data_IF_707197793100
#
_entry.id   IF_707197793100
#
_cell.length_a   1.000
_cell.length_b   1.000
_cell.length_c   1.000
_cell.angle_alpha   90.00
_cell.angle_beta   90.00
_cell.angle_gamma   90.00
#
_symmetry.space_group_name_H-M   'P 1'
#
loop_
_entity.id
_entity.type
_entity.pdbx_description
1 polymer ?
#
# COMPACT_ATOMS: atom_id res chain seq x y z
N UNK A 1 -16.78 -1.03 27.98
CA UNK A 1 -17.41 -0.46 27.08
C UNK A 1 -17.54 -1.30 25.53
N UNK A 2 -18.59 -1.64 24.93
CA UNK A 2 -18.52 -2.30 23.77
C UNK A 2 -17.37 -1.50 22.68
N UNK A 3 -16.92 -2.39 21.64
CA UNK A 3 -16.06 -2.14 20.61
C UNK A 3 -16.85 -1.02 19.77
N UNK A 4 -17.82 -1.03 19.58
CA UNK A 4 -18.64 -0.17 18.82
C UNK A 4 -18.84 1.65 19.90
N UNK A 5 -19.15 0.92 21.55
CA UNK A 5 -18.87 2.37 21.50
C UNK A 5 -18.06 3.04 21.88
N UNK A 6 -16.84 2.58 22.14
CA UNK A 6 -15.08 2.91 21.79
C UNK A 6 -15.07 3.48 20.56
N UNK A 7 -15.27 2.65 19.36
CA UNK A 7 -15.56 4.12 18.09
C UNK A 7 -16.48 5.53 18.44
N UNK A 8 -17.36 5.13 18.57
CA UNK A 8 -18.21 5.96 19.25
C UNK A 8 -17.74 6.87 19.82
N UNK A 9 -16.62 7.11 21.19
CA UNK A 9 -15.68 8.11 21.34
C UNK A 9 -14.72 8.96 20.69
N UNK A 10 -14.45 7.84 19.76
CA UNK A 10 -13.46 8.49 18.51
C UNK A 10 -14.35 9.37 17.85
N UNK A 11 -15.75 9.12 16.71
CA UNK A 11 -16.25 9.76 16.25
C UNK A 11 -16.67 10.90 16.78
N UNK A 12 -16.48 11.13 18.52
CA UNK A 12 -17.09 12.26 19.15
C UNK A 12 -15.60 13.05 19.31
N UNK A 13 -14.52 12.80 18.58
CA UNK A 13 -13.24 13.31 19.13
C UNK A 13 -12.55 13.24 20.60
N UNK A 14 -13.04 12.58 21.47
CA UNK A 14 -12.80 11.87 22.45
C UNK A 14 -11.70 11.27 22.82
N UNK A 15 -10.71 11.11 22.16
CA UNK A 15 -9.52 10.19 22.25
C UNK A 15 -8.87 10.01 23.15
N UNK A 16 -9.00 10.26 24.13
CA UNK A 16 -8.77 10.32 25.84
C UNK A 16 -9.55 9.04 26.20
N UNK A 17 -10.45 9.19 26.09
CA UNK A 17 -11.71 8.21 26.85
C UNK A 17 -11.86 6.77 25.82
N UNK A 18 -11.02 7.23 24.10
CA UNK A 18 -11.53 5.79 23.65
C UNK A 18 -10.00 5.14 23.84
N UNK A 19 -9.05 5.97 24.20
CA UNK A 19 -7.93 4.85 24.31
C UNK A 19 -7.94 4.31 26.17
N UNK A 20 -8.43 5.13 26.59
CA UNK A 20 -8.31 4.36 27.84
C UNK A 20 -9.17 3.07 28.09
N UNK A 21 -10.94 3.24 27.49
CA UNK A 21 -11.96 2.55 27.55
C UNK A 21 -11.24 1.08 26.76
N UNK A 22 -10.11 1.23 25.35
CA UNK A 22 -9.95 0.11 25.04
C UNK A 22 -8.84 -0.91 25.71
N UNK A 23 -7.76 0.56 26.63
CA UNK A 23 -6.68 -0.29 27.62
C UNK A 23 -7.65 -1.67 28.44
N UNK A 24 -8.52 -0.68 28.80
CA UNK A 24 -9.68 -1.57 29.94
C UNK A 24 -10.33 -2.62 28.82
N UNK A 25 -10.57 -3.19 28.12
CA UNK A 25 -11.51 -4.31 27.33
C UNK A 25 -10.80 -5.23 27.52
N UNK A 26 -11.63 -6.08 27.99
CA UNK A 26 -11.44 -7.90 28.74
C UNK A 26 -10.09 -8.71 27.82
N UNK A 27 -9.85 -8.31 26.11
CA UNK A 27 -9.08 -8.83 25.43
C UNK A 27 -8.06 -8.81 25.21
N UNK A 28 -7.92 -7.25 25.25
CA UNK A 28 -6.48 -6.58 25.59
C UNK A 28 -6.38 -6.52 27.36
N UNK A 29 -6.72 -7.11 28.32
CA UNK A 29 -5.86 -7.25 29.03
C UNK A 29 -5.80 -8.64 28.96
N UNK A 30 -6.67 -9.34 28.65
CA UNK A 30 -6.11 -11.16 28.33
C UNK A 30 -4.70 -11.09 27.35
N UNK A 31 -4.46 -10.44 26.66
CA UNK A 31 -3.41 -10.65 25.35
C UNK A 31 -2.06 -9.38 26.30
N UNK A 32 -1.19 -9.47 26.26
CA UNK A 32 0.30 -8.83 26.74
C UNK A 32 0.58 -8.03 25.66
N UNK A 33 0.64 -8.13 24.60
CA UNK A 33 1.08 -7.88 23.33
C UNK A 33 0.08 -6.09 22.69
N UNK A 34 -1.14 -7.12 22.73
CA UNK A 34 -2.06 -5.72 22.76
C UNK A 34 -2.31 -5.20 23.53
N UNK A 35 -1.91 -4.93 24.66
CA UNK A 35 -2.24 -4.60 26.15
C UNK A 35 -0.45 -3.66 26.35
N UNK A 36 0.60 -4.34 25.42
CA UNK A 36 1.88 -3.17 25.64
C UNK A 36 1.72 -2.03 24.12
N UNK A 37 0.83 -2.28 23.13
CA UNK A 37 1.07 -1.75 22.01
C UNK A 37 -0.06 -0.93 22.55
N UNK A 38 -1.22 -0.90 23.35
CA UNK A 38 -2.17 0.46 23.97
C UNK A 38 -1.42 1.49 24.52
N UNK A 39 -0.56 0.65 25.32
CA UNK A 39 0.24 1.45 26.54
C UNK A 39 0.95 2.50 25.51
N UNK A 40 2.01 1.85 25.01
CA UNK A 40 3.03 2.78 23.87
C UNK A 40 1.81 3.67 23.35
N UNK A 41 0.77 3.36 23.02
CA UNK A 41 -0.09 4.46 22.01
C UNK A 41 -0.96 5.18 23.52
N UNK A 42 -1.25 5.00 24.22
CA UNK A 42 -1.64 6.20 25.41
C UNK A 42 -0.06 7.23 25.63
N UNK A 43 0.90 6.43 25.92
CA UNK A 43 2.23 7.11 26.12
C UNK A 43 2.50 8.55 24.69
N UNK A 44 2.35 7.67 23.48
CA UNK A 44 2.18 8.64 22.63
C UNK A 44 1.38 9.93 22.33
N UNK A 45 -0.23 9.50 22.87
CA UNK A 45 -1.08 10.63 22.98
C UNK A 45 -0.78 11.88 24.07
N UNK A 46 -0.34 11.02 25.26
CA UNK A 46 0.07 11.97 26.20
C UNK A 46 1.22 13.02 25.90
N UNK A 47 2.55 12.70 25.06
CA UNK A 47 3.52 13.55 24.27
C UNK A 47 2.67 14.33 23.44
N UNK A 48 2.14 13.69 22.64
CA UNK A 48 1.41 14.91 21.82
C UNK A 48 0.61 16.00 22.09
N UNK A 49 -0.27 15.20 23.20
CA UNK A 49 -1.02 16.25 24.57
C UNK A 49 -0.10 17.50 24.90
N UNK A 50 0.99 17.14 25.48
CA UNK A 50 2.09 17.73 26.33
C UNK A 50 2.92 18.43 25.17
N UNK A 51 3.28 18.14 24.04
CA UNK A 51 3.66 19.07 22.84
C UNK A 51 3.45 20.36 22.72
N UNK A 52 1.87 19.82 22.12
CA UNK A 52 1.30 21.07 21.84
C UNK A 52 0.45 21.88 23.10
N UNK A 53 0.62 21.71 24.35
CA UNK A 53 0.23 22.43 25.34
C UNK A 53 1.85 23.31 25.82
N UNK A 54 2.75 22.63 25.66
CA UNK A 54 4.28 23.61 25.85
C UNK A 54 4.68 24.43 24.83
N UNK A 55 3.40 24.63 23.38
CA UNK A 55 3.89 25.01 21.91
C UNK A 55 4.76 24.59 21.26
N UNK A 56 5.38 24.08 21.72
CA UNK A 56 6.68 22.88 20.67
C UNK A 56 5.78 22.16 19.60
N UNK A 57 4.44 22.06 19.30
CA UNK A 57 4.12 21.61 17.84
C UNK A 57 3.27 22.50 17.72
N UNK A 58 3.12 22.78 16.06
CA UNK A 58 2.18 23.75 15.81
C UNK A 58 0.50 22.94 15.37
N UNK A 59 -0.10 23.46 15.04
CA UNK A 59 -1.82 22.95 15.01
C UNK A 59 -1.41 21.42 14.12
N UNK A 60 -0.72 21.89 13.10
CA UNK A 60 -0.96 20.95 11.80
C UNK A 60 -0.43 19.11 12.02
N UNK A 61 0.91 19.55 12.88
CA UNK A 61 1.88 17.95 13.31
C UNK A 61 0.88 17.78 13.89
N UNK A 62 0.12 18.79 15.34
CA UNK A 62 -0.82 17.88 16.57
C UNK A 62 -1.33 17.23 16.18
N UNK A 63 -2.44 17.77 14.89
CA UNK A 63 -3.52 16.99 14.12
C UNK A 63 -3.31 15.81 13.60
N UNK A 64 -2.24 16.26 12.79
CA UNK A 64 -1.49 14.66 12.14
C UNK A 64 -1.25 13.34 13.18
N UNK A 65 -0.40 13.69 14.40
CA UNK A 65 -0.23 12.87 15.63
C UNK A 65 -1.79 12.36 16.06
N UNK A 66 -2.55 13.30 16.06
CA UNK A 66 -3.45 12.63 16.67
C UNK A 66 -4.33 11.86 15.59
N UNK A 67 -4.66 12.10 14.32
CA UNK A 67 -5.17 11.33 13.55
C UNK A 67 -4.16 9.51 13.41
N UNK A 68 -3.06 9.86 12.97
CA UNK A 68 -2.68 8.72 13.33
C UNK A 68 -2.42 7.82 14.90
N UNK A 69 -2.86 8.27 15.87
CA UNK A 69 -2.96 7.79 17.29
C UNK A 69 -4.78 7.10 16.61
N UNK A 70 -5.44 8.17 16.46
CA UNK A 70 -7.35 7.74 16.63
C UNK A 70 -6.84 6.43 15.42
N UNK A 71 -6.13 6.42 14.74
CA UNK A 71 -6.06 5.33 12.91
C UNK A 71 -5.51 4.43 13.63
N UNK A 72 -4.77 3.95 14.75
CA UNK A 72 -3.83 3.03 14.84
C UNK A 72 -5.07 2.38 16.00
N UNK A 73 -5.27 3.07 16.70
CA UNK A 73 -6.64 2.37 17.89
C UNK A 73 -7.94 1.82 16.80
N UNK A 74 -8.16 2.59 15.67
CA UNK A 74 -9.32 1.62 14.75
C UNK A 74 -9.06 0.69 14.41
N UNK A 75 -7.82 0.60 13.97
CA UNK A 75 -6.81 -1.15 13.84
C UNK A 75 -7.11 -2.12 14.65
N UNK A 76 -6.70 -1.84 15.42
CA UNK A 76 -6.75 -2.53 16.86
C UNK A 76 -8.24 -3.01 17.39
N UNK A 77 -9.09 -1.77 17.48
CA UNK A 77 -10.86 -2.25 17.54
C UNK A 77 -11.39 -3.45 16.58
N UNK A 78 -10.76 -2.83 15.07
CA UNK A 78 -11.10 -3.89 14.39
C UNK A 78 -10.62 -5.30 14.57
N UNK A 79 -9.49 -5.78 14.70
CA UNK A 79 -8.88 -6.89 15.07
C UNK A 79 -9.81 -7.84 15.83
N UNK A 80 -9.96 -7.42 17.32
CA UNK A 80 -10.68 -7.59 18.03
C UNK A 80 -12.11 -7.99 18.08
N UNK A 81 -13.22 -6.89 16.95
CA UNK A 81 -14.41 -7.64 16.66
C UNK A 81 -14.04 -8.85 15.96
N UNK A 82 -13.24 -9.09 15.14
CA UNK A 82 -12.61 -10.16 14.15
C UNK A 82 -12.79 -11.35 15.22
N UNK A 83 -12.23 -11.48 15.93
CA UNK A 83 -11.89 -12.67 17.12
C UNK A 83 -13.74 -12.71 17.85
N UNK A 84 -13.94 -11.63 18.44
CA UNK A 84 -15.20 -11.42 18.62
C UNK A 84 -15.99 -12.61 18.25
N UNK A 85 -16.24 -12.44 16.51
CA UNK A 85 -16.97 -12.45 15.60
C UNK A 85 -16.60 -14.35 15.47
N UNK A 86 -15.36 -14.62 15.79
CA UNK A 86 -14.91 -16.12 15.11
C UNK A 86 -14.69 -16.70 16.48
N UNK A 87 -15.24 -16.19 17.55
CA UNK A 87 -15.89 -16.71 18.56
C UNK A 87 -17.91 -17.56 19.29
N UNK A 88 -17.93 -16.59 18.19
CA UNK A 88 -19.30 -16.62 18.34
C UNK A 88 -20.02 -17.96 17.95
N UNK A 89 -19.43 -18.68 16.82
CA UNK A 89 -20.23 -19.56 15.92
C UNK A 89 -20.44 -20.76 16.08
N UNK A 90 -20.98 -21.27 16.88
CA UNK A 90 -21.94 -22.55 17.18
C UNK A 90 -23.10 -22.43 17.99
N UNK A 91 -24.57 -22.36 17.13
CA UNK A 91 -25.36 -23.03 17.91
C UNK A 91 -26.88 -22.64 16.71
N UNK A 92 -28.02 -23.73 17.14
CA UNK A 92 -29.12 -23.39 16.04
C UNK A 92 -30.17 -22.87 16.44
N UNK A 93 -30.77 -22.12 16.30
CA UNK A 93 -32.70 -21.66 15.77
C UNK A 93 -33.63 -22.15 16.78
N UNK A 94 -34.64 -22.08 17.26
CA UNK A 94 -35.32 -20.94 16.59
C UNK A 94 -36.07 -19.78 16.81
N UNK A 95 -36.71 -18.70 16.08
CA UNK A 95 -38.10 -18.13 15.65
C UNK A 95 -39.22 -17.89 17.09
N UNK A 96 -39.24 -16.34 17.13
CA UNK A 96 -40.67 -15.62 17.25
C UNK A 96 -40.75 -14.56 16.75
N UNK A 97 -42.05 -14.13 16.62
CA UNK A 97 -42.65 -12.70 15.99
C UNK A 97 -43.74 -11.54 16.84
N UNK A 98 -43.58 -10.09 16.74
CA UNK A 98 -44.10 -9.19 15.62
C UNK A 98 -44.12 -8.22 16.08
N UNK A 99 -44.37 -6.28 15.47
CA UNK A 99 -44.39 -6.30 13.93
C UNK A 99 -43.90 -4.89 13.29
N UNK A 100 -44.17 -4.89 12.50
CA UNK A 100 -43.57 -3.64 11.17
C UNK A 100 -44.47 -2.28 11.27
N UNK A 101 -43.96 -1.12 10.72
CA UNK A 101 -44.55 -0.20 10.03
C UNK A 101 -43.55 0.34 8.64
N UNK A 102 -44.54 0.66 7.67
CA UNK A 102 -44.28 0.32 6.52
C UNK A 102 -43.30 1.24 5.61
N UNK A 103 -43.09 0.53 4.43
CA UNK A 103 -41.83 0.90 3.83
C UNK A 103 -42.35 1.45 2.90
N UNK A 104 -41.85 2.37 1.55
CA UNK A 104 -42.21 3.13 0.62
C UNK A 104 -41.72 2.16 -0.43
N UNK A 105 -42.12 1.73 -1.56
CA UNK A 105 -42.25 0.47 -2.47
C UNK A 105 -40.71 0.59 -3.00
N UNK A 106 -39.91 -0.38 -2.86
CA UNK A 106 -38.56 -0.91 -3.13
C UNK A 106 -38.79 -1.40 -5.06
N UNK A 107 -37.56 -0.47 -5.42
CA UNK A 107 -37.27 -0.89 -7.01
C UNK A 107 -37.11 -2.50 -6.78
N UNK A 108 -37.47 -2.83 -8.10
CA UNK A 108 -36.86 -4.39 -7.83
C UNK A 108 -34.81 -4.69 -7.99
N UNK A 109 -34.71 -5.25 -7.28
CA UNK A 109 -33.47 -5.65 -6.66
C UNK A 109 -32.37 -6.04 -8.04
N UNK A 110 -32.09 -4.74 -8.66
CA UNK A 110 -30.62 -4.91 -8.92
C UNK A 110 -30.21 -6.05 -8.72
N UNK A 111 -29.67 -7.02 -9.87
CA UNK A 111 -28.85 -7.92 -9.62
C UNK A 111 -27.18 -6.83 -9.92
N UNK A 112 -26.54 -6.57 -8.56
CA UNK A 112 -25.43 -5.76 -8.57
C UNK A 112 -24.15 -6.72 -8.90
N UNK A 113 -23.65 -6.45 -10.10
CA UNK A 113 -22.18 -7.12 -10.36
C UNK A 113 -20.81 -6.12 -9.72
N UNK A 114 -20.88 -6.92 -8.38
CA UNK A 114 -20.00 -6.95 -7.19
C UNK A 114 -18.29 -6.34 -8.28
N UNK A 115 -17.85 -5.42 -8.72
CA UNK A 115 -16.67 -5.03 -9.66
C UNK A 115 -15.83 -4.59 -8.65
N UNK A 116 -15.25 -5.65 -7.22
CA UNK A 116 -14.10 -5.72 -6.54
C UNK A 116 -12.76 -5.19 -7.38
N UNK A 117 -12.13 -4.29 -6.89
CA UNK A 117 -11.17 -3.95 -7.44
C UNK A 117 -9.10 -4.23 -5.89
N UNK A 118 -9.29 -5.77 -6.41
CA UNK A 118 -8.22 -6.16 -5.73
C UNK A 118 -6.27 -5.38 -6.20
N UNK A 119 -6.15 -4.68 -4.47
CA UNK A 119 -4.58 -3.63 -4.60
C UNK A 119 -3.48 -4.57 -4.14
N UNK A 120 -2.78 -4.77 -4.93
CA UNK A 120 -1.89 -5.50 -4.09
C UNK A 120 -0.14 -4.53 -4.52
N UNK A 121 0.25 -3.98 -2.98
CA UNK A 121 1.16 -3.19 -2.72
C UNK A 121 2.30 -3.78 -2.08
N UNK A 122 3.57 -3.52 -2.82
CA UNK A 122 4.99 -3.81 -2.66
C UNK A 122 5.85 -3.23 -2.59
N UNK A 123 6.26 -3.05 -1.30
CA UNK A 123 7.41 -2.01 -0.71
C UNK A 123 8.63 -2.85 -0.92
N UNK A 124 9.86 -2.19 -1.62
CA UNK A 124 11.03 -2.55 -0.84
C UNK A 124 11.22 -2.22 0.35
N UNK A 125 12.25 -2.96 1.05
CA UNK A 125 12.85 -2.56 2.26
C UNK A 125 14.00 -2.01 2.89
N UNK A 126 13.99 -0.50 2.83
CA UNK A 126 15.10 0.39 2.58
C UNK A 126 15.86 0.86 4.06
N UNK A 127 16.35 1.84 4.14
CA UNK A 127 17.12 2.43 5.11
C UNK A 127 15.91 3.04 5.98
N UNK A 128 16.03 3.34 7.06
CA UNK A 128 14.96 3.63 8.14
C UNK A 128 14.24 5.08 7.70
N UNK A 129 15.05 6.13 6.97
CA UNK A 129 14.24 7.22 6.53
C UNK A 129 13.34 6.67 5.42
N UNK A 130 13.42 5.98 4.17
CA UNK A 130 13.14 5.07 3.27
C UNK A 130 11.77 4.21 3.42
N UNK A 131 11.89 3.64 4.61
CA UNK A 131 11.03 2.96 4.91
C UNK A 131 9.86 3.57 6.00
N UNK A 132 9.97 4.53 6.27
CA UNK A 132 9.10 5.60 6.83
C UNK A 132 8.67 6.37 5.52
N UNK A 133 8.50 6.69 4.51
CA UNK A 133 8.32 7.25 3.25
C UNK A 133 7.35 6.13 2.76
N UNK A 134 8.19 5.39 2.28
CA UNK A 134 6.90 3.78 2.03
C UNK A 134 5.82 3.50 2.72
N UNK A 135 6.19 3.72 4.15
CA UNK A 135 5.04 3.55 5.16
C UNK A 135 4.11 4.83 5.21
N UNK A 136 4.93 6.07 4.70
CA UNK A 136 4.14 7.38 4.64
C UNK A 136 3.14 6.89 3.40
N UNK A 137 3.60 6.57 1.68
CA UNK A 137 2.81 6.27 0.87
C UNK A 137 1.50 5.53 1.19
N UNK A 138 2.02 4.46 1.71
CA UNK A 138 0.56 3.09 1.84
C UNK A 138 -0.20 3.74 3.29
N UNK A 139 0.07 4.29 3.89
CA UNK A 139 -0.83 5.34 4.31
C UNK A 139 -1.60 6.01 3.95
N UNK A 140 -1.44 6.63 2.95
CA UNK A 140 -1.94 7.66 2.18
C UNK A 140 -2.74 7.34 1.02
N UNK A 141 -1.95 5.85 0.36
CA UNK A 141 -3.31 5.48 -0.70
C UNK A 141 -4.10 4.57 0.03
N UNK A 142 -4.09 4.23 1.48
CA UNK A 142 -5.29 3.22 1.94
C UNK A 142 -6.33 5.03 2.45
N UNK A 143 -5.78 5.84 2.86
CA UNK A 143 -6.37 6.54 3.34
C UNK A 143 -7.49 7.77 1.97
N UNK A 144 -7.10 7.37 0.63
CA UNK A 144 -7.60 7.69 -0.59
C UNK A 144 -8.97 6.58 -1.02
N UNK A 145 -8.23 5.47 -0.64
CA UNK A 145 -8.94 4.42 -0.84
C UNK A 145 -10.21 4.04 -0.02
N UNK A 146 -10.33 4.62 1.31
CA UNK A 146 -11.16 5.10 2.73
C UNK A 146 -12.07 6.33 2.54
N UNK A 147 -11.29 7.14 1.13
CA UNK A 147 -12.22 8.23 1.21
C UNK A 147 -13.54 7.97 -0.27
N UNK A 148 -13.46 6.74 -1.05
CA UNK A 148 -14.59 6.29 -1.57
C UNK A 148 -15.51 5.97 -1.21
N UNK A 149 -17.11 6.11 -2.11
CA UNK A 149 -18.24 6.02 -1.63
C UNK A 149 -18.37 4.33 -1.59
N UNK A 150 -17.50 3.16 -1.76
CA UNK A 150 -17.59 2.00 -1.37
C UNK A 150 -16.02 1.75 -0.95
N UNK A 151 -15.85 2.06 -0.25
CA UNK A 151 -14.31 1.31 0.11
C UNK A 151 -13.89 -0.03 0.17
N UNK A 152 -15.01 -0.64 0.69
CA UNK A 152 -14.90 -2.66 0.79
C UNK A 152 -14.45 -2.77 -0.98
N UNK A 153 -14.77 -2.20 -1.74
CA UNK A 153 -14.15 -2.44 -3.66
C UNK A 153 -13.05 -2.32 -3.56
N UNK A 154 -12.47 -1.51 -2.50
CA UNK A 154 -10.83 -1.22 -3.09
C UNK A 154 -9.84 -2.38 -1.87
N UNK A 155 -9.91 -3.44 -1.68
CA UNK A 155 -9.03 -4.11 -0.68
C UNK A 155 -7.95 -3.87 -0.95
N UNK A 156 -7.52 -3.14 -0.21
CA UNK A 156 -5.66 -3.10 -0.35
C UNK A 156 -4.89 -4.37 0.76
N UNK A 157 -4.04 -5.06 0.08
CA UNK A 157 -3.09 -5.59 0.49
C UNK A 157 -1.46 -5.66 0.40
N UNK A 158 -0.78 -5.00 1.64
CA UNK A 158 0.26 -4.47 1.95
C UNK A 158 1.33 -5.84 2.24
N UNK A 159 2.28 -5.45 1.29
CA UNK A 159 3.60 -6.63 1.76
C UNK A 159 5.15 -5.84 1.55
N UNK A 160 5.50 -5.88 2.44
CA UNK A 160 6.73 -5.45 2.42
C UNK A 160 8.01 -7.01 2.78
N UNK A 161 9.51 -6.06 2.63
CA UNK A 161 10.39 -7.01 1.70
C UNK A 161 10.43 -8.25 1.58
N UNK A 162 9.95 -8.15 0.50
CA UNK A 162 9.49 -9.29 -0.61
C UNK A 162 10.54 -9.69 -1.22
N UNK A 163 11.27 -10.93 -1.20
CA UNK A 163 11.84 -11.74 -2.07
C UNK A 163 11.32 -12.11 -3.69
N UNK A 164 12.11 -11.99 -4.14
CA UNK A 164 11.58 -12.53 -6.01
C UNK A 164 10.61 -14.03 -6.02
N UNK A 165 10.80 -15.06 -5.02
CA UNK A 165 10.05 -15.93 -4.71
C UNK A 165 8.13 -15.42 -4.30
N UNK A 166 8.55 -14.80 -3.06
CA UNK A 166 7.41 -14.15 -2.53
C UNK A 166 6.49 -13.48 -3.25
N UNK A 167 7.52 -12.31 -4.48
CA UNK A 167 6.94 -11.46 -5.47
C UNK A 167 5.99 -11.88 -6.44
N UNK A 168 6.21 -13.51 -6.82
CA UNK A 168 5.58 -14.38 -7.38
C UNK A 168 4.44 -15.17 -6.96
N UNK A 169 4.41 -15.74 -5.34
CA UNK A 169 3.45 -16.26 -4.98
C UNK A 169 2.47 -15.11 -4.38
N UNK A 170 2.95 -13.79 -3.94
CA UNK A 170 1.55 -12.95 -3.49
C UNK A 170 1.00 -12.48 -4.89
N UNK A 171 1.47 -12.33 -6.25
CA UNK A 171 0.54 -12.00 -6.98
C UNK A 171 -0.36 -13.45 -7.43
N UNK A 172 0.21 -14.63 -7.22
CA UNK A 172 -1.10 -15.93 -7.35
C UNK A 172 -1.53 -16.37 -6.44
N UNK A 173 -1.35 -15.46 -5.16
CA UNK A 173 -2.67 -15.96 -4.09
C UNK A 173 -3.37 -15.05 -3.89
N UNK A 174 -2.88 -13.74 -4.29
CA UNK A 174 -3.96 -12.15 -3.42
C UNK A 174 -4.68 -12.09 -4.59
N UNK A 175 -4.36 -12.22 -6.21
CA UNK A 175 -4.70 -12.25 -7.57
C UNK A 175 -5.03 -10.73 -7.89
N UNK A 176 -4.13 -9.96 -7.58
CA UNK A 176 -4.81 -8.85 -7.56
C UNK A 176 -5.06 -7.87 -9.16
N UNK A 177 -6.11 -7.12 -9.34
CA UNK A 177 -6.41 -6.05 -10.34
C UNK A 177 -5.39 -4.86 -10.88
N UNK A 178 -4.89 -4.68 -9.55
CA UNK A 178 -3.88 -3.40 -9.82
C UNK A 178 -2.63 -3.79 -8.77
N UNK A 179 -1.32 -4.10 -9.12
CA UNK A 179 0.00 -4.30 -8.78
C UNK A 179 0.53 -2.96 -8.30
N UNK A 180 0.89 -2.60 -7.17
CA UNK A 180 1.75 -1.28 -6.72
C UNK A 180 2.95 -1.38 -6.63
N UNK A 181 4.34 -1.02 -6.87
CA UNK A 181 5.55 -1.33 -6.25
C UNK A 181 6.06 0.28 -5.96
N UNK A 182 6.44 -0.06 -5.07
CA UNK A 182 7.08 1.43 -4.51
C UNK A 182 8.79 0.93 -3.91
N UNK A 183 9.68 1.63 -4.26
CA UNK A 183 11.02 1.03 -3.95
C UNK A 183 12.39 2.47 -5.19
N UNK A 184 13.31 2.03 -4.68
CA UNK A 184 14.07 2.42 -5.62
C UNK A 184 14.51 1.86 -6.45
N UNK A 185 14.97 2.24 -7.51
CA UNK A 185 15.47 1.31 -9.20
C UNK A 185 17.04 2.17 -9.22
N UNK A 186 17.57 3.01 -8.88
CA UNK A 186 19.04 3.68 -9.00
C UNK A 186 20.14 2.98 -8.55
N UNK A 187 21.17 2.55 -8.98
CA UNK A 187 21.84 1.74 -8.82
C UNK A 187 23.04 2.51 -7.91
N UNK A 188 22.87 3.61 -8.43
CA UNK A 188 24.26 4.56 -7.56
C UNK A 188 23.50 5.21 -6.00
N UNK A 189 22.26 4.55 -5.67
CA UNK A 189 22.00 4.89 -4.23
C UNK A 189 22.58 4.28 -3.15
N UNK A 190 22.85 4.59 -2.54
CA UNK A 190 24.63 4.44 -1.47
C UNK A 190 23.91 3.27 -0.79
N UNK A 191 22.84 2.68 -0.42
CA UNK A 191 21.95 1.52 0.17
C UNK A 191 22.17 -0.02 -1.21
N UNK A 192 22.46 0.78 -1.91
CA UNK A 192 22.41 -0.08 -3.33
C UNK A 192 24.62 -0.11 -3.79
N UNK A 193 25.23 0.92 -3.66
CA UNK A 193 26.13 0.79 -3.87
C UNK A 193 26.91 -0.39 -3.24
N UNK A 194 27.15 -0.08 -1.98
CA UNK A 194 27.74 -0.92 -1.11
C UNK A 194 27.18 -2.35 -1.08
N UNK A 195 25.91 -3.26 -1.60
CA UNK A 195 25.71 -4.69 -1.78
C UNK A 195 26.55 -4.54 -3.07
N UNK A 196 26.42 -4.18 -4.35
CA UNK A 196 27.45 -4.14 -5.43
C UNK A 196 28.63 -4.76 -5.32
N UNK A 197 29.15 -3.77 -4.15
CA UNK A 197 30.74 -4.34 -3.92
C UNK A 197 30.66 -5.44 -2.90
N UNK A 198 30.11 -6.18 -1.95
CA UNK A 198 30.14 -7.31 -1.27
C UNK A 198 29.83 -8.38 -2.60
N UNK A 199 28.41 -8.26 -3.13
CA UNK A 199 28.25 -9.58 -4.13
C UNK A 199 29.11 -9.57 -5.20
N UNK A 200 30.45 -8.51 -5.57
CA UNK A 200 31.59 -8.79 -6.38
C UNK A 200 32.82 -9.14 -5.47
N UNK A 201 32.71 -9.32 -3.95
CA UNK A 201 33.85 -9.79 -3.33
C UNK A 201 33.92 -11.12 -2.97
N UNK A 202 32.46 -11.71 -3.40
CA UNK A 202 32.62 -13.47 -3.72
C UNK A 202 33.06 -14.19 -5.04
N UNK A 203 33.41 -13.29 -5.93
CA UNK A 203 33.94 -13.92 -7.41
C UNK A 203 34.79 -13.15 -7.74
N UNK A 204 36.19 -14.07 -7.91
CA UNK A 204 37.43 -13.69 -8.54
C UNK A 204 37.14 -13.01 -9.89
N UNK A 205 37.56 -11.85 -10.59
CA UNK A 205 37.62 -11.25 -11.79
C UNK A 205 38.46 -11.97 -13.16
N UNK A 206 38.75 -13.31 -12.59
CA UNK A 206 39.75 -13.88 -13.53
C UNK A 206 39.00 -14.69 -14.53
N UNK A 207 37.59 -15.34 -14.34
CA UNK A 207 37.04 -16.03 -15.58
C UNK A 207 35.80 -15.28 -16.76
N UNK A 208 35.38 -14.38 -16.50
CA UNK A 208 34.96 -13.23 -17.14
C UNK A 208 35.09 -12.97 -18.38
N UNK A 209 34.77 -13.51 -20.11
CA UNK A 209 34.97 -13.49 -21.00
C UNK A 209 35.03 -11.77 -21.53
N UNK A 210 35.86 -11.13 -22.27
CA UNK A 210 35.93 -9.80 -22.77
C UNK A 210 35.41 -9.44 -23.74
N UNK A 211 34.05 -9.73 -23.59
CA UNK A 211 33.24 -9.24 -25.09
C UNK A 211 32.00 -9.15 -24.43
N UNK A 212 31.36 -7.91 -23.47
CA UNK A 212 30.12 -7.16 -23.40
C UNK A 212 30.44 -6.02 -23.08
N UNK A 213 30.32 -4.96 -23.53
CA UNK A 213 29.81 -3.33 -22.89
C UNK A 213 28.79 -4.11 -22.10
N UNK A 214 28.74 -3.49 -20.66
CA UNK A 214 27.41 -4.12 -19.82
C UNK A 214 26.74 -3.17 -20.30
N UNK A 215 25.74 -2.94 -20.66
CA UNK A 215 24.15 -2.63 -21.08
C UNK A 215 23.63 -2.20 -19.79
N UNK A 216 23.08 -0.97 -19.52
CA UNK A 216 23.19 -1.02 -18.01
C UNK A 216 22.02 -1.52 -17.90
N UNK A 217 21.88 -2.86 -17.17
CA UNK A 217 20.72 -3.91 -16.92
C UNK A 217 19.82 -3.03 -16.07
N UNK A 218 18.74 -2.59 -16.23
CA UNK A 218 17.08 -2.15 -15.64
C UNK A 218 16.72 -2.77 -15.03
N UNK A 219 16.39 -2.52 -13.68
CA UNK A 219 15.58 -3.59 -12.87
C UNK A 219 15.36 -2.51 -11.28
N UNK A 220 14.22 -3.74 -11.00
CA UNK A 220 13.59 -2.89 -9.60
C UNK A 220 14.80 -3.91 -8.35
N UNK A 221 14.58 -3.29 -7.17
CA UNK A 221 15.81 -4.16 -5.88
C UNK A 221 14.46 -4.48 -5.08
N UNK A 222 14.41 -5.95 -4.68
CA UNK A 222 13.87 -6.32 -3.76
C UNK A 222 14.17 -6.50 -2.47
N UNK A 223 14.23 -6.89 -1.53
CA UNK A 223 14.52 -7.26 0.10
C UNK A 223 13.90 -8.19 0.73
N UNK A 224 15.04 -9.06 1.33
CA UNK A 224 14.62 -10.05 2.47
C UNK A 224 13.85 -9.36 3.65
N UNK A 225 12.77 -10.27 4.38
CA UNK A 225 12.29 -9.89 5.76
C UNK A 225 13.54 -9.06 6.74
N UNK A 226 14.92 -10.19 6.60
CA UNK A 226 16.17 -9.50 7.78
C UNK A 226 16.83 -8.05 6.95
N UNK A 227 16.48 -7.79 5.49
CA UNK A 227 17.15 -6.64 5.40
C UNK A 227 18.37 -7.06 5.13
N UNK A 228 19.19 -8.09 4.91
CA UNK A 228 20.87 -8.57 4.81
C UNK A 228 20.79 -8.61 3.41
N UNK A 229 19.86 -9.13 2.06
CA UNK A 229 20.18 -9.39 0.91
C UNK A 229 19.28 -8.44 -0.06
N UNK A 230 19.82 -7.33 -1.04
CA UNK A 230 19.16 -6.91 -1.96
C UNK A 230 18.99 -8.05 -3.28
N UNK A 231 17.70 -8.00 -3.55
CA UNK A 231 17.40 -9.18 -5.09
C UNK A 231 17.38 -7.84 -5.87
N UNK A 232 18.39 -8.28 -7.24
CA UNK A 232 17.83 -6.97 -8.28
C UNK A 232 17.33 -8.32 -8.70
N UNK A 233 16.02 -7.53 -9.27
CA UNK A 233 14.85 -8.39 -10.34
C UNK A 233 15.38 -7.01 -11.35
N UNK A 234 15.76 -7.96 -12.76
CA UNK A 234 15.34 -7.72 -14.18
C UNK A 234 14.01 -7.56 -14.68
N UNK A 235 14.40 -6.69 -15.60
CA UNK A 235 13.22 -6.62 -16.78
C UNK A 235 12.59 -7.98 -17.15
N UNK A 236 13.41 -8.96 -17.36
CA UNK A 236 13.17 -10.29 -18.19
C UNK A 236 12.88 -11.19 -17.18
N UNK A 237 12.88 -11.11 -16.07
CA UNK A 237 12.11 -11.46 -15.31
C UNK A 237 10.51 -11.03 -14.64
N UNK A 238 10.40 -10.06 -14.53
CA UNK A 238 9.44 -9.03 -14.49
C UNK A 238 8.73 -9.21 -15.73
N UNK A 239 8.73 -9.34 -16.47
CA UNK A 239 7.83 -9.82 -18.39
C UNK A 239 7.11 -11.54 -17.91
N UNK A 240 8.77 -12.36 -17.33
CA UNK A 240 7.90 -13.55 -17.83
C UNK A 240 7.14 -13.72 -16.23
N UNK A 241 7.33 -13.04 -15.34
CA UNK A 241 6.19 -13.32 -14.13
C UNK A 241 5.07 -13.01 -14.34
N UNK A 242 4.95 -11.91 -14.84
CA UNK A 242 3.41 -11.08 -15.34
C UNK A 242 2.88 -11.75 -16.47
N UNK A 243 3.74 -11.97 -17.37
CA UNK A 243 3.25 -13.28 -18.50
C UNK A 243 2.74 -14.26 -17.92
N UNK A 244 3.60 -15.01 -16.61
CA UNK A 244 3.34 -16.37 -16.68
C UNK A 244 1.62 -16.10 -15.64
N UNK A 245 1.42 -14.86 -14.79
CA UNK A 245 0.23 -15.02 -13.85
C UNK A 245 -1.16 -14.69 -15.10
N UNK A 246 -0.87 -13.72 -15.79
CA UNK A 246 -1.86 -13.16 -16.65
C UNK A 246 -2.17 -14.46 -17.85
N UNK A 247 -1.07 -14.69 -18.47
CA UNK A 247 -1.54 -15.70 -19.83
C UNK A 247 -1.67 -17.18 -18.90
N UNK A 248 -1.12 -18.15 -17.84
CA UNK A 248 -1.46 -19.17 -17.22
C UNK A 248 -2.41 -19.06 -16.22
N UNK A 249 -2.32 -18.48 -15.28
CA UNK A 249 -2.99 -18.55 -14.23
C UNK A 249 -4.23 -17.86 -14.29
N UNK A 250 -4.34 -16.68 -15.32
CA UNK A 250 -5.46 -15.70 -15.92
C UNK A 250 -6.14 -15.17 -14.79
N UNK A 251 -4.77 -14.40 -14.03
CA UNK A 251 -5.03 -13.29 -12.73
C UNK A 251 -4.94 -11.92 -13.46
N UNK A 252 -6.09 -11.61 -13.14
CA UNK A 252 -6.85 -10.24 -13.71
C UNK A 252 -6.22 -9.13 -13.94
N UNK A 253 -4.99 -9.34 -14.05
CA UNK A 253 -4.27 -7.96 -13.66
C UNK A 253 -4.59 -6.71 -14.74
N UNK A 254 -5.29 -5.57 -14.74
CA UNK A 254 -5.22 -4.75 -15.07
C UNK A 254 -4.53 -3.79 -14.99
N UNK A 255 -3.19 -3.39 -14.13
CA UNK A 255 -2.80 -2.20 -13.71
C UNK A 255 -1.76 -2.35 -13.32
N UNK A 256 -0.42 -2.54 -13.51
CA UNK A 256 0.92 -2.22 -12.74
C UNK A 256 1.44 -1.17 -12.51
N UNK A 257 2.25 -0.62 -11.38
CA UNK A 257 2.29 0.93 -10.90
C UNK A 257 3.87 0.67 -10.38
N UNK A 258 4.90 0.84 -11.20
CA UNK A 258 6.49 0.98 -11.05
C UNK A 258 6.61 2.20 -10.52
N UNK A 259 6.12 2.63 -8.99
CA UNK A 259 6.80 3.90 -8.46
C UNK A 259 7.75 3.71 -7.56
N UNK A 260 8.98 3.93 -8.60
CA UNK A 260 10.50 3.65 -8.30
C UNK A 260 11.41 4.04 -9.95
N UNK A 261 12.06 4.89 -9.15
CA UNK A 261 13.07 5.70 -10.59
C UNK A 261 13.32 4.59 -11.00
N UNK A 262 13.98 5.14 -12.80
CA UNK A 262 14.46 4.23 -14.00
C UNK A 262 13.42 2.87 -14.04
N UNK A 263 12.25 3.11 -14.16
CA UNK A 263 11.40 2.17 -14.18
C UNK A 263 10.62 1.46 -15.83
N UNK A 264 11.20 2.81 -16.63
CA UNK A 264 10.82 2.78 -17.94
C UNK A 264 10.61 1.65 -18.67
N UNK A 265 11.92 1.17 -18.94
CA UNK A 265 12.07 -0.42 -19.75
C UNK A 265 11.24 -1.40 -19.12
N UNK A 266 10.74 -1.12 -17.80
CA UNK A 266 10.33 -2.21 -17.32
C UNK A 266 8.65 -2.70 -17.27
N UNK A 267 8.66 -1.04 -17.31
CA UNK A 267 6.81 -0.99 -17.59
C UNK A 267 6.67 -1.15 -19.39
N UNK A 268 7.40 -0.36 -20.00
CA UNK A 268 7.50 -1.45 -21.83
C UNK A 268 7.43 -2.40 -21.70
N UNK A 269 8.34 -3.43 -21.41
CA UNK A 269 8.33 -4.46 -21.31
C UNK A 269 7.29 -5.49 -20.90
N UNK A 270 6.39 -4.84 -19.61
CA UNK A 270 5.61 -5.19 -19.32
C UNK A 270 4.00 -5.34 -19.40
N UNK A 271 4.16 -4.03 -20.27
CA UNK A 271 3.03 -3.61 -21.00
C UNK A 271 2.32 -4.13 -21.87
N UNK A 272 3.53 -5.20 -22.32
CA UNK A 272 3.33 -5.87 -23.50
C UNK A 272 2.64 -7.53 -23.26
N UNK A 273 1.88 -7.63 -21.77
CA UNK A 273 1.55 -8.17 -20.89
C UNK A 273 0.11 -8.02 -19.81
N UNK A 274 0.74 -6.59 -19.17
CA UNK A 274 -0.62 -5.99 -18.50
C UNK A 274 -0.85 -5.49 -19.26
N UNK A 275 -2.25 -4.39 -19.85
CA UNK A 275 -3.26 -3.55 -19.91
C UNK A 275 -2.60 -2.16 -19.86
N UNK A 276 -2.23 -2.00 -18.70
CA UNK A 276 -1.76 -0.65 -17.89
C UNK A 276 -0.73 -0.36 -17.53
N UNK A 277 0.86 0.33 -17.79
CA UNK A 277 1.62 -0.24 -16.91
C UNK A 277 2.30 1.80 -16.70
N UNK A 278 2.17 2.14 -15.60
CA UNK A 278 3.26 3.34 -14.92
C UNK A 278 4.55 2.49 -15.30
N UNK A 279 5.48 3.49 -15.67
CA UNK A 279 6.64 3.95 -15.16
C UNK A 279 7.25 5.12 -14.67
N UNK A 280 8.74 5.17 -14.33
CA UNK A 280 9.10 6.62 -14.51
C UNK A 280 10.21 6.56 -15.55
N UNK A 281 10.58 7.70 -15.83
CA UNK A 281 11.46 8.31 -17.08
C UNK A 281 13.32 8.38 -16.39
N UNK A 282 13.50 8.74 -15.24
CA UNK A 282 14.45 9.08 -14.51
C UNK A 282 14.31 9.09 -13.08
N UNK A 283 15.13 9.59 -12.31
CA UNK A 283 14.43 9.48 -10.63
C UNK A 283 13.55 10.72 -10.33
N UNK A 284 12.83 9.55 -9.70
CA UNK A 284 11.78 10.80 -8.99
C UNK A 284 12.09 11.11 -7.69
N UNK A 285 11.72 12.21 -7.16
CA UNK A 285 11.60 12.52 -5.71
C UNK A 285 10.74 11.83 -5.06
N UNK A 286 10.72 11.47 -3.61
CA UNK A 286 9.85 10.98 -2.79
C UNK A 286 8.59 11.60 -2.62
N UNK A 287 8.38 12.90 -1.99
CA UNK A 287 7.26 13.99 -1.82
C UNK A 287 6.32 13.74 -3.02
N UNK A 288 6.94 13.05 -4.44
CA UNK A 288 6.36 13.45 -6.10
C UNK A 288 5.79 12.26 -6.02
N UNK A 289 6.14 10.98 -5.89
CA UNK A 289 6.11 9.92 -6.22
C UNK A 289 4.87 9.33 -5.00
N UNK A 290 5.16 9.86 -3.80
CA UNK A 290 3.69 9.60 -2.90
C UNK A 290 2.50 10.61 -3.03
N UNK A 291 2.93 12.17 -3.87
CA UNK A 291 1.63 12.74 -4.38
C UNK A 291 1.15 11.92 -5.62
N UNK A 292 2.02 11.22 -6.53
CA UNK A 292 1.73 10.54 -7.59
C UNK A 292 0.78 9.44 -7.26
N UNK A 293 1.22 8.36 -6.44
CA UNK A 293 0.20 7.47 -5.86
C UNK A 293 -1.14 7.57 -5.16
N UNK A 294 -1.00 8.87 -4.44
CA UNK A 294 -2.06 9.89 -3.85
C UNK A 294 -3.37 10.31 -4.74
N UNK A 295 -2.73 10.13 -5.95
CA UNK A 295 -3.56 11.09 -6.37
C UNK A 295 -4.10 9.82 -7.52
N UNK A 296 -3.13 8.80 -8.24
CA UNK A 296 -3.90 8.05 -8.46
C UNK A 296 -4.43 7.14 -7.84
N UNK A 297 -4.96 6.69 -6.40
CA UNK A 297 -5.43 6.33 -5.72
C UNK A 297 -6.49 7.04 -5.73
N UNK A 298 -7.00 7.89 -5.29
CA UNK A 298 -8.18 9.16 -5.40
C UNK A 298 -8.98 8.84 -6.50
N UNK A 299 -7.97 9.56 -7.62
CA UNK A 299 -9.29 9.12 -9.21
C UNK A 299 -9.43 7.60 -9.28
N UNK A 300 -9.24 6.04 -8.79
CA UNK A 300 -9.20 4.82 -8.84
C UNK A 300 -10.78 5.23 -7.93
N UNK A 301 -10.68 5.38 -6.72
CA UNK A 301 -11.74 5.55 -5.53
C UNK A 301 -12.60 6.34 -6.09
N UNK A 302 -12.30 7.80 -6.44
CA UNK A 302 -14.23 7.92 -7.72
C UNK A 302 -14.19 7.47 -8.48
N UNK A 303 -13.67 6.62 -9.13
CA UNK A 303 -14.66 5.81 -10.25
C UNK A 303 -13.78 6.70 -11.59
N UNK A 304 -13.08 6.91 -11.36
CA UNK A 304 -11.69 6.96 -12.69
C UNK A 304 -11.63 5.85 -13.41
N UNK A 305 -11.37 5.53 -14.75
CA UNK A 305 -10.45 4.68 -16.08
C UNK A 305 -9.17 4.93 -15.30
N UNK A 306 -8.08 3.82 -15.62
CA UNK A 306 -6.97 3.94 -15.19
C UNK A 306 -5.89 5.44 -15.84
N UNK A 307 -6.73 5.66 -16.86
CA UNK A 307 -6.04 7.02 -17.90
C UNK A 307 -6.30 8.69 -16.85
N UNK A 308 -7.49 8.24 -17.03
CA UNK A 308 -7.78 9.43 -16.21
C UNK A 308 -7.11 9.48 -14.31
N UNK A 309 -7.42 8.47 -13.77
CA UNK A 309 -6.32 8.22 -12.61
C UNK A 309 -5.40 8.37 -12.55
N UNK A 310 -4.16 8.16 -13.52
CA UNK A 310 -2.86 8.51 -13.59
C UNK A 310 -2.64 9.83 -14.54
N UNK A 311 -3.12 10.62 -15.15
CA UNK A 311 -3.62 12.07 -15.09
C UNK A 311 -3.80 12.44 -13.89
N UNK A 312 -5.01 12.69 -13.33
CA UNK A 312 -5.09 13.18 -12.03
C UNK A 312 -3.73 12.76 -11.08
N UNK A 313 -2.94 11.04 -10.71
CA UNK A 313 -1.79 11.09 -10.72
C UNK A 313 -0.21 12.56 -10.85
N UNK A 314 -0.21 12.61 -11.94
CA UNK A 314 0.67 13.40 -12.56
C UNK A 314 0.29 14.42 -12.15
N UNK A 315 -0.67 15.66 -12.30
CA UNK A 315 -1.32 16.67 -12.24
C UNK A 315 -0.52 16.83 -10.28
N UNK A 316 -1.22 15.60 -9.74
CA UNK A 316 -0.69 15.95 -7.73
C UNK A 316 1.05 15.73 -8.21
N UNK A 317 1.99 15.14 -8.55
CA UNK A 317 3.38 15.25 -8.62
C UNK A 317 3.91 16.55 -9.29
N UNK A 318 3.46 17.17 -10.52
CA UNK A 318 3.81 18.41 -10.44
C UNK A 318 3.95 19.54 -9.51
N UNK A 319 3.18 19.38 -8.75
CA UNK A 319 2.97 20.05 -7.34
C UNK A 319 4.26 19.88 -6.97
N UNK A 320 5.41 19.50 -7.15
CA UNK A 320 6.16 18.86 -6.40
C UNK A 320 7.51 19.23 -7.26
N UNK A 321 7.39 19.67 -8.24
CA UNK A 321 8.19 20.67 -8.86
C UNK A 321 8.90 19.65 -10.06
N UNK A 322 8.29 18.50 -9.98
CA UNK A 322 8.64 17.07 -10.69
C UNK A 322 8.32 17.72 -12.66
N UNK A 323 8.94 17.40 -14.04
CA UNK A 323 8.50 17.86 -15.33
C UNK A 323 7.26 16.65 -15.17
N UNK A 324 6.50 16.84 -16.46
CA UNK A 324 5.37 15.89 -17.01
C UNK A 324 5.64 14.89 -17.35
N UNK A 325 6.86 14.91 -18.33
CA UNK A 325 7.15 13.37 -18.58
C UNK A 325 7.81 12.86 -17.70
N UNK A 326 7.91 13.39 -15.83
CA UNK A 326 8.44 12.02 -15.36
C UNK A 326 7.26 11.15 -14.89
N UNK A 327 6.28 11.13 -14.83
CA UNK A 327 5.69 9.48 -15.29
C UNK A 327 5.25 9.23 -16.05
N UNK A 328 5.21 8.07 -16.32
CA UNK A 328 5.02 7.44 -18.24
C UNK A 328 3.82 6.73 -18.19
N UNK A 329 2.47 6.32 -18.92
CA UNK A 329 1.89 5.20 -18.72
C UNK A 329 2.35 4.55 -20.45
N UNK A 330 2.12 3.18 -20.48
CA UNK A 330 1.74 2.58 -21.77
C UNK A 330 0.95 1.47 -21.45
N UNK A 331 0.19 1.78 -22.52
CA UNK A 331 -1.52 0.59 -22.91
C UNK A 331 -1.10 -0.03 -24.18
N UNK A 332 -1.30 -1.21 -23.91
CA UNK A 332 -1.26 -2.06 -24.30
C UNK A 332 -0.07 -2.53 -25.25
N UNK A 333 1.31 -1.96 -24.46
CA UNK A 333 2.12 -1.92 -25.55
C UNK A 333 3.09 -0.66 -26.28
N UNK A 334 1.93 0.51 -26.07
CA UNK A 334 2.00 1.70 -26.65
C UNK A 334 2.53 2.65 -25.70
N UNK A 335 3.12 3.49 -25.77
CA UNK A 335 3.64 5.07 -24.58
C UNK A 335 1.89 5.51 -24.91
N UNK A 336 1.25 6.09 -24.01
CA UNK A 336 0.41 7.00 -23.73
C UNK A 336 1.15 8.17 -24.12
N UNK A 337 0.76 9.37 -24.89
CA UNK A 337 0.55 11.03 -25.26
C UNK A 337 -0.01 11.75 -24.33
N UNK A 338 0.02 12.57 -24.11
CA UNK A 338 -1.15 13.49 -23.36
C UNK A 338 -1.62 15.08 -24.45
#
# INVERSE_FOLDING_TARGET
MTIEQIRGLIGQAKLDKALDAAANHPQVKSDGDLGMTLTLLQSRYTGNEREKNLGIKDDDDYAKERAKISYALINILSDLDEEEAGSAASAPTPAARVPAKPAAPAAPPAIIEDNITKILFLASNPSDTAKLQLTTEHSRVSARLQEALEPEKFPLKFRQAVTPSEFTEFLFIEKPDIVHFSGHGDRKAPDVASIMSESRAGRKDEDLPPSAKPEEESGIYLYDEDKRHAHFVNTTFLKRTFSTMVKRHKIPIKAVVFNACHSSKQAEAVSQVVPYVVGTSWSVGDKAAIAFASGFYFGIAQGMDIEGAVDFGINQALAFNEPEDRFLLYKDGVKVEW
#
